data_IF_777550944178
#
_entry.id   IF_777550944178
#
_cell.length_a   1.000
_cell.length_b   1.000
_cell.length_c   1.000
_cell.angle_alpha   90.00
_cell.angle_beta   90.00
_cell.angle_gamma   90.00
#
_symmetry.space_group_name_H-M   'P 1'
#
loop_
_entity.id
_entity.type
_entity.pdbx_description
1 polymer ?
#
# COMPACT_ATOMS: atom_id res chain seq x y z
N UNK A 1 -2.83 15.61 3.13
CA UNK A 1 -2.67 14.08 2.85
C UNK A 1 -3.12 12.77 3.56
N UNK A 2 -3.44 12.15 3.23
CA UNK A 2 -4.15 11.02 3.85
C UNK A 2 -2.81 9.94 4.09
N UNK A 3 -2.62 9.18 5.56
CA UNK A 3 -1.45 8.93 6.45
C UNK A 3 -1.13 7.75 5.34
N UNK A 4 -2.69 6.44 5.09
CA UNK A 4 -2.09 5.52 4.72
C UNK A 4 -1.78 6.00 3.09
N UNK A 5 -2.03 6.49 2.42
CA UNK A 5 -1.12 7.45 1.08
C UNK A 5 0.02 7.36 1.08
N UNK A 6 0.72 8.38 2.13
CA UNK A 6 2.00 8.30 2.85
C UNK A 6 2.58 7.24 3.10
N UNK A 7 2.45 5.98 3.70
CA UNK A 7 2.58 5.02 3.89
C UNK A 7 3.16 4.39 2.37
N UNK A 8 2.13 3.91 1.86
CA UNK A 8 2.25 3.46 0.51
C UNK A 8 3.26 4.12 -0.46
N UNK A 9 3.60 5.15 -0.31
CA UNK A 9 4.06 6.02 -1.29
C UNK A 9 5.78 5.58 -0.68
N UNK A 10 6.22 5.61 0.65
CA UNK A 10 7.01 5.50 1.14
C UNK A 10 7.58 4.28 0.83
N UNK A 11 6.82 3.13 0.69
CA UNK A 11 6.85 1.53 1.10
C UNK A 11 7.39 1.35 -0.70
N UNK A 12 6.20 2.11 -1.56
CA UNK A 12 7.07 2.32 -2.78
C UNK A 12 8.69 2.86 -3.01
N UNK A 13 8.82 3.98 -2.29
CA UNK A 13 9.79 3.91 -2.55
C UNK A 13 11.15 3.02 -2.02
N UNK A 14 11.22 2.32 -1.54
CA UNK A 14 11.64 0.94 -0.81
C UNK A 14 12.11 1.13 0.86
N UNK A 15 11.24 2.16 1.07
CA UNK A 15 11.41 2.25 2.53
C UNK A 15 10.55 1.20 3.47
N UNK A 16 11.61 0.12 4.61
CA UNK A 16 10.82 -0.55 4.98
C UNK A 16 9.93 0.27 6.75
N UNK A 17 8.90 -0.94 7.19
CA UNK A 17 8.41 -0.14 8.28
C UNK A 17 9.04 0.35 9.39
N UNK A 18 9.91 0.31 9.81
CA UNK A 18 11.03 1.21 10.36
C UNK A 18 11.42 2.21 10.16
N UNK A 19 12.16 2.30 8.72
CA UNK A 19 12.41 3.24 8.32
C UNK A 19 11.09 4.58 7.92
N UNK A 20 10.10 4.11 7.32
CA UNK A 20 8.65 5.06 7.56
C UNK A 20 8.21 5.45 9.16
N UNK A 21 8.58 4.55 10.00
CA UNK A 21 8.46 5.18 11.53
C UNK A 21 9.10 6.21 11.82
N UNK A 22 10.27 6.13 11.48
CA UNK A 22 11.33 7.33 11.85
C UNK A 22 11.76 8.33 11.07
N UNK A 23 11.54 8.53 9.67
CA UNK A 23 10.36 9.30 8.63
C UNK A 23 9.80 9.83 9.52
N UNK A 24 8.59 9.74 10.00
CA UNK A 24 7.19 10.00 10.63
C UNK A 24 8.10 10.80 11.78
N UNK A 25 8.65 10.09 12.74
CA UNK A 25 9.25 10.81 13.79
C UNK A 25 9.97 12.06 13.50
N UNK A 26 10.69 12.18 12.61
CA UNK A 26 12.21 13.30 12.17
C UNK A 26 11.09 14.56 11.11
N UNK A 27 9.77 14.07 10.99
CA UNK A 27 9.07 14.69 9.82
C UNK A 27 8.03 15.51 10.98
N UNK A 28 8.29 15.20 12.21
CA UNK A 28 7.18 15.48 13.28
C UNK A 28 5.36 15.22 12.81
N UNK A 29 5.46 14.40 11.99
CA UNK A 29 3.92 13.39 11.09
C UNK A 29 3.63 12.44 12.84
N UNK A 30 2.21 12.39 12.64
CA UNK A 30 1.79 11.27 13.65
C UNK A 30 0.94 10.85 12.59
N UNK A 31 0.73 9.12 13.26
CA UNK A 31 1.09 8.28 14.35
C UNK A 31 2.63 7.87 13.42
N UNK A 32 3.53 7.66 14.82
CA UNK A 32 4.55 7.08 14.29
C UNK A 32 5.59 6.64 15.10
N UNK A 33 5.00 5.68 16.00
CA UNK A 33 5.42 4.82 16.49
C UNK A 33 5.41 3.17 15.45
N UNK A 34 6.41 2.72 15.39
CA UNK A 34 6.87 1.30 14.57
C UNK A 34 5.14 0.36 14.58
N UNK A 35 4.60 0.00 15.81
CA UNK A 35 4.06 -0.74 16.06
C UNK A 35 2.39 0.01 15.20
N UNK A 36 2.11 1.86 15.53
CA UNK A 36 0.63 2.00 14.49
C UNK A 36 1.12 2.19 13.02
N UNK A 37 2.15 2.33 12.38
CA UNK A 37 2.49 2.24 11.02
C UNK A 37 2.36 0.14 10.66
N UNK A 38 2.31 -0.57 11.39
CA UNK A 38 2.49 -1.93 11.17
C UNK A 38 0.85 -2.15 11.19
N UNK A 39 -0.09 -1.15 12.16
CA UNK A 39 -1.19 -1.61 12.28
C UNK A 39 -2.03 -1.12 11.17
N UNK A 40 -1.45 0.27 10.36
CA UNK A 40 -1.70 0.88 8.97
C UNK A 40 -1.38 0.07 8.00
N UNK A 41 -0.26 -0.60 8.00
CA UNK A 41 -0.44 -1.80 7.06
C UNK A 41 -1.26 -2.95 7.20
N UNK A 42 -1.62 -3.49 8.07
CA UNK A 42 -2.69 -4.49 8.30
C UNK A 42 -3.63 -4.01 8.05
N UNK A 43 -4.41 -3.07 8.54
CA UNK A 43 -5.56 -2.28 7.80
C UNK A 43 -5.80 -2.31 6.48
N UNK A 44 -4.45 -1.64 5.91
CA UNK A 44 -4.61 -1.23 4.11
C UNK A 44 -4.47 -3.01 3.75
N UNK A 45 -4.05 -3.78 3.95
CA UNK A 45 -3.96 -4.92 3.29
C UNK A 45 -5.22 -5.92 3.77
N UNK A 46 -5.99 -5.56 4.49
CA UNK A 46 -7.33 -6.31 5.12
C UNK A 46 -8.30 -5.87 4.10
N UNK A 47 -7.96 -4.40 3.88
CA UNK A 47 -9.04 -3.54 3.02
C UNK A 47 -8.89 -3.99 1.66
N UNK A 48 -7.95 -4.26 0.68
CA UNK A 48 -7.55 -5.24 -0.20
C UNK A 48 -7.60 -6.65 -0.14
N UNK A 49 -8.16 -7.21 1.18
CA UNK A 49 -7.92 -8.65 1.31
C UNK A 49 -6.65 -8.82 0.70
N UNK A 50 -5.36 -8.62 1.00
CA UNK A 50 -3.89 -9.38 0.58
C UNK A 50 -3.45 -10.08 1.43
N UNK A 51 -3.00 -11.07 1.28
CA UNK A 51 -2.73 -11.56 2.11
C UNK A 51 -0.83 -11.39 2.61
N UNK A 52 -0.12 -10.90 1.61
CA UNK A 52 1.23 -10.49 2.30
C UNK A 52 1.10 -8.73 1.20
N UNK A 53 2.04 -8.04 1.75
CA UNK A 53 2.74 -7.15 1.23
C UNK A 53 3.08 -6.84 -0.17
N UNK A 54 3.35 -8.15 -0.70
CA UNK A 54 3.86 -8.54 -2.24
C UNK A 54 2.66 -8.50 -3.11
N UNK A 55 1.00 -9.12 -2.50
CA UNK A 55 0.35 -9.41 -3.09
C UNK A 55 -0.59 -8.10 -3.07
N UNK A 56 -0.79 -7.43 -2.11
CA UNK A 56 -0.89 -6.17 -1.91
C UNK A 56 -0.38 -5.13 -3.06
N UNK A 57 0.95 -4.79 -3.04
CA UNK A 57 1.62 -4.12 -4.58
C UNK A 57 1.43 -4.50 -5.65
N UNK A 58 0.96 -6.19 -6.04
CA UNK A 58 0.26 -6.52 -7.35
C UNK A 58 -0.98 -6.27 -7.34
N UNK A 59 -2.16 -6.20 -6.76
CA UNK A 59 -3.55 -5.47 -6.53
C UNK A 59 -3.37 -3.79 -7.12
N UNK A 60 -2.71 -3.61 -5.92
CA UNK A 60 -2.47 -2.12 -6.20
C UNK A 60 -2.01 -1.55 -7.82
N UNK A 61 -1.15 -2.47 -8.18
CA UNK A 61 -0.82 -2.33 -9.87
C UNK A 61 -1.78 -2.75 -10.22
N UNK A 62 -2.52 -3.66 -10.44
CA UNK A 62 -3.61 -4.05 -11.29
C UNK A 62 -4.65 -2.66 -11.44
N UNK A 63 -4.99 -2.29 -10.12
CA UNK A 63 -5.66 -1.15 -9.76
C UNK A 63 -5.64 0.36 -11.01
N UNK A 64 -4.11 0.25 -10.50
CA UNK A 64 -3.25 1.17 -11.38
C UNK A 64 -3.38 0.90 -13.02
N UNK A 65 -3.29 -0.24 -13.74
CA UNK A 65 -3.03 -0.18 -14.54
C UNK A 65 -4.59 -1.23 -15.25
N UNK A 66 -5.61 -1.15 -14.73
CA UNK A 66 -7.12 -1.72 -15.30
C UNK A 66 -6.95 -2.03 -16.68
N UNK A 67 -6.82 -2.91 -17.17
CA UNK A 67 -6.25 -3.58 -18.73
C UNK A 67 -8.11 -3.58 -18.84
N UNK A 68 -8.68 -2.39 -19.28
CA UNK A 68 -9.61 -2.81 -20.20
C UNK A 68 -9.29 -3.85 -21.33
N UNK A 69 -8.96 -5.37 -20.78
CA UNK A 69 -9.09 -5.95 -21.76
C UNK A 69 -10.51 -6.80 -21.62
N UNK A 70 -11.35 -6.04 -22.65
CA UNK A 70 -12.09 -6.06 -23.76
C UNK A 70 -12.56 -8.10 -23.57
N UNK A 71 -14.03 -8.09 -22.91
CA UNK A 71 -14.75 -9.53 -23.48
C UNK A 71 -15.03 -8.95 -24.98
N UNK A 72 -13.53 -9.68 -25.65
CA UNK A 72 -14.35 -10.22 -26.61
C UNK A 72 -14.82 -11.75 -26.73
N UNK A 73 -16.08 -11.52 -26.35
CA UNK A 73 -16.88 -12.89 -26.87
C UNK A 73 -16.25 -13.60 -28.49
N UNK A 74 -15.45 -14.61 -28.63
CA UNK A 74 -15.38 -15.23 -29.63
C UNK A 74 -16.49 -16.19 -29.38
N UNK A 75 -17.32 -15.41 -30.48
CA UNK A 75 -18.29 -16.46 -31.21
C UNK A 75 -17.59 -16.78 -32.70
N UNK A 76 -17.35 -18.26 -32.30
CA UNK A 76 -17.13 -19.13 -33.44
C UNK A 76 -17.45 -20.31 -33.32
#
# INVERSE_FOLDING_TARGET
>A
MDITKKILRLLKEGNTQQQISDIFKYQGIKPNSLCTIEKYLKQIREDYKAKSLFHLAYILIEEQYNFEDDEEETEF
#
